data_IF_638417858223
#
_entry.id   IF_638417858223
#
_cell.length_a   1.000
_cell.length_b   1.000
_cell.length_c   1.000
_cell.angle_alpha   90.00
_cell.angle_beta   90.00
_cell.angle_gamma   90.00
#
_symmetry.space_group_name_H-M   'P 1'
#
loop_
_entity.id
_entity.type
_entity.pdbx_description
1 polymer ?
#
# COMPACT_ATOMS: atom_id res chain seq x y z
N UNK A 1 39.73 -9.78 29.18
CA UNK A 1 39.23 -8.55 29.17
C UNK A 1 39.65 -7.84 27.97
N UNK A 2 39.08 -8.26 26.73
CA UNK A 2 38.49 -8.01 25.63
C UNK A 2 37.73 -8.75 24.76
N UNK A 3 36.31 -8.92 25.22
CA UNK A 3 35.17 -9.44 24.36
C UNK A 3 34.52 -8.63 23.29
N UNK A 4 35.46 -7.94 22.21
CA UNK A 4 34.78 -6.91 21.88
C UNK A 4 33.56 -7.61 20.83
N UNK A 5 32.13 -7.37 21.26
CA UNK A 5 31.32 -8.11 20.82
C UNK A 5 30.78 -8.03 19.91
N UNK A 6 31.48 -8.66 18.26
CA UNK A 6 30.98 -8.88 17.54
C UNK A 6 29.07 -8.95 17.14
N UNK A 7 28.66 -8.34 17.44
CA UNK A 7 27.19 -7.87 16.99
C UNK A 7 26.82 -8.04 15.67
N UNK A 8 26.90 -9.35 15.09
CA UNK A 8 26.68 -9.51 13.36
C UNK A 8 25.13 -9.21 13.37
N UNK A 9 24.45 -8.47 12.47
CA UNK A 9 23.48 -8.06 12.09
C UNK A 9 22.49 -9.53 11.64
N UNK A 10 21.65 -9.60 12.27
CA UNK A 10 20.52 -10.52 11.68
C UNK A 10 19.41 -9.91 10.81
N UNK A 11 20.10 -10.42 9.71
CA UNK A 11 19.28 -10.11 8.46
C UNK A 11 18.46 -10.72 8.27
N UNK A 12 16.75 -10.75 8.80
CA UNK A 12 15.24 -11.65 8.94
C UNK A 12 15.21 -11.32 7.77
N UNK A 13 15.42 -12.71 6.78
CA UNK A 13 14.62 -12.85 5.71
C UNK A 13 13.01 -12.84 5.57
N UNK A 14 12.75 -10.77 5.30
CA UNK A 14 11.58 -10.78 4.82
C UNK A 14 10.98 -11.44 3.73
N UNK A 15 9.89 -12.28 4.09
CA UNK A 15 9.13 -12.80 2.61
C UNK A 15 8.84 -11.54 2.18
N UNK A 16 9.18 -10.94 0.94
CA UNK A 16 8.52 -10.08 -0.05
C UNK A 16 6.94 -10.08 0.04
N UNK A 17 6.55 -9.08 0.38
CA UNK A 17 5.05 -8.84 0.59
C UNK A 17 4.84 -8.24 -0.49
N UNK A 18 3.41 -8.77 -1.69
CA UNK A 18 3.30 -7.50 -2.58
C UNK A 18 2.88 -6.29 -2.24
N UNK A 19 3.84 -5.51 -2.78
CA UNK A 19 3.51 -3.87 -2.59
C UNK A 19 2.48 -3.40 -4.08
N UNK A 20 1.73 -2.26 -3.82
CA UNK A 20 0.44 -2.30 -4.68
C UNK A 20 0.67 -0.44 -4.53
N UNK A 21 0.72 0.29 -5.72
CA UNK A 21 0.72 2.00 -4.87
C UNK A 21 -0.49 2.19 -6.02
N UNK A 22 -1.21 3.21 -5.61
CA UNK A 22 -2.57 3.95 -5.96
C UNK A 22 -2.96 5.32 -4.98
N UNK A 23 -4.11 5.89 -5.71
CA UNK A 23 -4.31 7.20 -5.18
C UNK A 23 -5.43 7.16 -4.00
N UNK A 24 -5.86 7.30 -2.76
CA UNK A 24 -6.42 7.87 -1.81
C UNK A 24 -7.88 8.68 -2.64
N UNK A 25 -9.22 7.73 -2.56
CA UNK A 25 -10.15 8.32 -2.97
C UNK A 25 -11.08 8.63 -1.84
N UNK A 26 -11.14 8.15 -0.55
CA UNK A 26 -12.22 8.27 0.51
C UNK A 26 -11.39 7.49 1.68
N UNK A 27 -11.24 8.83 2.55
CA UNK A 27 -10.57 8.26 3.71
C UNK A 27 -11.71 8.75 5.27
N UNK A 28 -13.56 8.15 4.65
CA UNK A 28 -14.65 8.72 5.41
C UNK A 28 -14.68 7.95 6.91
N UNK A 29 -13.76 6.60 6.74
CA UNK A 29 -14.10 5.72 7.84
C UNK A 29 -12.77 6.16 8.63
N UNK A 30 -13.15 5.47 10.09
CA UNK A 30 -12.02 5.39 10.80
C UNK A 30 -11.14 4.35 10.69
N UNK A 31 -9.82 4.72 10.34
CA UNK A 31 -8.60 3.92 10.46
C UNK A 31 -8.48 3.33 9.67
N UNK A 32 -9.19 3.49 8.23
CA UNK A 32 -9.23 3.00 7.01
C UNK A 32 -9.69 3.76 5.72
N UNK A 33 -8.63 3.48 4.72
CA UNK A 33 -8.46 4.11 3.37
C UNK A 33 -9.29 3.36 2.26
N UNK A 34 -10.42 4.20 1.25
CA UNK A 34 -10.39 3.08 -0.08
C UNK A 34 -9.25 3.90 -0.92
N UNK A 35 -8.15 3.07 -1.31
CA UNK A 35 -7.08 3.13 -2.45
C UNK A 35 -7.98 2.49 -3.89
N UNK A 36 -7.21 3.94 -4.95
CA UNK A 36 -7.51 3.22 -6.16
C UNK A 36 -6.38 2.86 -6.76
N UNK A 37 -6.14 1.51 -7.22
CA UNK A 37 -5.45 0.66 -7.96
C UNK A 37 -5.57 0.61 -9.24
N UNK A 38 -4.52 1.18 -10.15
CA UNK A 38 -4.59 1.15 -11.35
C UNK A 38 -3.58 -0.04 -11.97
N UNK A 39 -4.06 -0.77 -13.05
CA UNK A 39 -3.12 -1.27 -13.95
C UNK A 39 -3.46 -1.31 -15.27
N UNK A 40 -1.94 -1.08 -15.93
CA UNK A 40 -2.28 -1.57 -17.68
C UNK A 40 -2.54 -3.14 -18.25
N UNK A 41 -3.52 -3.37 -18.76
CA UNK A 41 -3.71 -4.59 -19.19
C UNK A 41 -3.20 -4.83 -20.98
N UNK A 42 -3.10 -6.00 -21.37
CA UNK A 42 -3.97 -5.68 -22.68
C UNK A 42 -4.88 -6.77 -23.11
N UNK A 43 -5.65 -6.56 -23.60
CA UNK A 43 -6.85 -6.93 -24.23
C UNK A 43 -6.38 -8.08 -24.99
N UNK A 44 -6.98 -9.48 -24.59
CA UNK A 44 -6.64 -10.81 -24.82
C UNK A 44 -6.20 -10.82 -26.46
N UNK A 45 -7.73 -10.66 -27.08
CA UNK A 45 -7.86 -10.79 -28.42
C UNK A 45 -6.99 -9.33 -29.35
N UNK A 46 -7.43 -8.17 -28.90
CA UNK A 46 -7.45 -7.20 -30.32
C UNK A 46 -5.79 -6.52 -29.37
N UNK A 47 -5.13 -7.20 -28.27
CA UNK A 47 -3.45 -6.38 -28.01
C UNK A 47 -3.77 -5.03 -27.51
N UNK A 48 -4.79 -4.10 -27.47
CA UNK A 48 -4.72 -2.82 -26.96
C UNK A 48 -4.68 -2.85 -25.37
N UNK A 49 -3.73 -1.87 -25.01
CA UNK A 49 -3.66 -1.65 -23.75
C UNK A 49 -4.74 -0.79 -23.06
N UNK A 50 -5.53 -1.34 -22.25
CA UNK A 50 -6.56 -0.84 -21.42
C UNK A 50 -6.11 -0.58 -20.22
N UNK A 51 -6.91 0.54 -19.70
CA UNK A 51 -6.74 0.84 -17.80
C UNK A 51 -7.64 0.11 -17.32
N UNK A 52 -7.54 -0.69 -16.30
CA UNK A 52 -8.10 -1.46 -15.11
C UNK A 52 -7.82 -0.54 -13.84
N UNK A 53 -8.87 -0.48 -12.89
CA UNK A 53 -8.89 0.16 -11.66
C UNK A 53 -9.90 -0.76 -10.70
N UNK A 54 -9.14 -1.18 -9.75
CA UNK A 54 -9.81 -1.80 -8.47
C UNK A 54 -9.52 -1.16 -7.34
N UNK A 55 -10.38 -1.07 -6.49
CA UNK A 55 -10.71 -0.13 -5.51
C UNK A 55 -10.31 -1.54 -3.95
N UNK A 56 -9.93 -0.90 -3.16
CA UNK A 56 -8.78 -1.72 -2.30
C UNK A 56 -9.06 -1.13 -0.84
N UNK A 57 -9.54 -1.81 0.53
CA UNK A 57 -9.08 -0.97 1.61
C UNK A 57 -7.68 -1.78 2.88
N UNK A 58 -7.49 -0.57 2.99
CA UNK A 58 -6.13 -0.37 3.60
C UNK A 58 -6.21 0.42 5.02
N UNK A 59 -5.91 -0.38 5.80
CA UNK A 59 -5.82 0.14 6.97
C UNK A 59 -4.63 0.84 6.99
N UNK A 60 -4.81 2.46 7.93
CA UNK A 60 -3.94 3.86 8.55
C UNK A 60 -4.47 3.32 10.04
N UNK A 61 -3.37 3.42 10.34
CA UNK A 61 -3.71 3.30 12.43
C UNK A 61 -3.94 4.87 12.30
N UNK A 62 -3.12 5.24 12.23
CA UNK A 62 -3.07 7.01 12.61
C UNK A 62 -3.73 8.23 12.06
N UNK A 63 -4.78 7.82 11.05
CA UNK A 63 -5.51 8.49 9.85
C UNK A 63 -4.82 9.15 9.42
N UNK A 64 -3.60 9.63 8.68
CA UNK A 64 -3.18 10.39 8.36
C UNK A 64 -3.34 10.88 6.92
N UNK A 65 -3.41 9.95 6.13
CA UNK A 65 -3.74 9.63 4.59
C UNK A 65 -5.05 10.48 4.21
N UNK A 66 -4.82 11.90 3.30
CA UNK A 66 -5.85 12.84 2.67
C UNK A 66 -6.68 12.36 1.42
N UNK A 67 -7.65 12.19 0.97
CA UNK A 67 -7.61 11.92 -0.16
C UNK A 67 -7.09 12.76 -1.52
N UNK A 68 -6.77 12.25 -2.15
CA UNK A 68 -5.99 12.62 -3.17
C UNK A 68 -4.44 12.01 -3.09
N UNK A 69 -4.42 11.89 -2.09
CA UNK A 69 -2.47 11.04 -1.67
C UNK A 69 -2.65 10.33 -2.53
N UNK A 70 -1.47 10.03 -3.14
CA UNK A 70 -0.21 8.75 -3.19
C UNK A 70 0.38 8.42 -2.92
N UNK A 71 -0.22 7.02 -2.46
CA UNK A 71 0.21 6.27 -1.26
C UNK A 71 0.72 4.47 -1.87
N UNK A 72 1.57 3.98 -1.19
CA UNK A 72 2.29 2.63 -1.43
C UNK A 72 1.71 2.17 0.11
N UNK A 73 1.01 0.94 -0.67
CA UNK A 73 0.40 -0.19 0.35
C UNK A 73 0.82 -1.39 0.53
N UNK A 74 0.70 -2.94 1.23
CA UNK A 74 1.36 -3.85 1.43
C UNK A 74 0.21 -5.03 1.60
N UNK A 75 0.31 -6.02 1.35
CA UNK A 75 -0.41 -6.72 1.94
C UNK A 75 0.06 -7.29 3.27
N UNK A 76 -0.65 -8.07 4.11
CA UNK A 76 -0.74 -7.90 5.31
C UNK A 76 -2.20 -9.49 5.73
N UNK A 77 -1.87 -10.06 7.11
CA UNK A 77 -2.92 -10.77 7.43
C UNK A 77 -4.24 -9.38 7.33
N UNK A 78 -5.72 -10.90 7.27
CA UNK A 78 -6.30 -9.78 7.02
C UNK A 78 -6.69 -9.08 8.34
N UNK A 79 -7.18 -7.56 8.67
CA UNK A 79 -7.59 -7.10 9.42
C UNK A 79 -8.60 -6.63 9.89
N UNK A 80 -10.07 -6.96 8.82
CA UNK A 80 -11.09 -7.46 8.98
C UNK A 80 -11.89 -8.47 7.31
N UNK A 81 -12.96 -7.97 7.61
CA UNK A 81 -13.53 -8.99 6.17
C UNK A 81 -13.28 -8.44 4.74
N UNK A 82 -12.74 -7.02 4.88
CA UNK A 82 -12.43 -6.51 3.73
C UNK A 82 -11.02 -5.84 3.14
N UNK A 83 -10.40 -5.65 4.56
CA UNK A 83 -9.47 -5.06 5.16
C UNK A 83 -7.88 -5.76 4.38
N UNK A 84 -7.25 -5.69 4.22
CA UNK A 84 -5.92 -7.15 3.99
C UNK A 84 -4.91 -6.52 3.28
N UNK A 85 -4.57 -4.89 3.52
CA UNK A 85 -3.49 -4.31 2.66
C UNK A 85 -3.27 -3.29 4.14
N UNK A 86 -2.25 -2.79 4.11
CA UNK A 86 -1.80 -1.76 5.51
C UNK A 86 -0.71 -0.56 4.52
N UNK A 87 -1.30 0.59 5.27
CA UNK A 87 -0.18 1.68 4.39
C UNK A 87 1.20 1.06 4.88
N UNK A 88 2.23 1.93 3.77
CA UNK A 88 3.80 1.64 3.96
C UNK A 88 4.17 2.78 3.97
N UNK A 89 3.79 4.10 3.00
CA UNK A 89 4.33 4.91 2.79
C UNK A 89 3.28 5.89 1.81
N UNK A 90 3.47 7.53 2.42
CA UNK A 90 2.76 7.97 1.61
C UNK A 90 3.82 9.06 0.92
N UNK A 91 3.52 8.67 -0.63
CA UNK A 91 4.54 9.30 -1.84
C UNK A 91 4.66 10.70 -2.25
N UNK A 92 3.23 11.17 -2.27
CA UNK A 92 3.17 12.16 -2.88
C UNK A 92 1.79 12.57 -1.95
N UNK A 93 1.59 13.92 -1.54
CA UNK A 93 0.23 14.65 -0.50
C UNK A 93 0.39 15.85 -1.73
N UNK A 94 -0.66 15.30 -1.71
CA UNK A 94 -1.78 16.56 -2.58
C UNK A 94 -2.42 17.86 -2.13
N UNK A 95 -1.97 18.50 -2.83
CA UNK A 95 -2.22 20.33 -2.27
C UNK A 95 -3.24 20.36 -2.26
N UNK A 96 -4.47 20.71 -0.72
CA UNK A 96 -5.78 20.93 -0.79
C UNK A 96 -5.17 22.45 -1.42
N UNK A 97 -6.32 23.08 -2.51
CA UNK A 97 -6.69 24.25 -2.81
C UNK A 97 -8.07 24.76 -2.29
#
# INVERSE_FOLDING_TARGET
>A
MSDTEIQEKQQSQEKLARTASGKVVSNKMDKSIVVLVERRVKHPVYGKIIKRSTKVHAHDANNECLPGDEVTIRETRPISKTKSWALVSIDDRAVQV
#
